data_IF_368523384581
#
_entry.id   IF_368523384581
#
_cell.length_a   1.000
_cell.length_b   1.000
_cell.length_c   1.000
_cell.angle_alpha   90.00
_cell.angle_beta   90.00
_cell.angle_gamma   90.00
#
_symmetry.space_group_name_H-M   'P 1'
#
loop_
_entity.id
_entity.type
_entity.pdbx_description
1 polymer ?
#
# COMPACT_ATOMS: atom_id res chain seq x y z
N UNK A 1 -28.14 11.43 2.85
CA UNK A 1 -27.74 10.10 2.81
C UNK A 1 -26.31 10.33 2.42
N UNK A 2 -25.11 9.63 3.39
CA UNK A 2 -23.28 10.23 2.80
C UNK A 2 -22.94 8.59 2.45
N UNK A 3 -22.58 8.76 0.71
CA UNK A 3 -22.24 8.16 0.48
C UNK A 3 -21.06 7.73 0.52
N UNK A 4 -21.20 6.16 1.44
CA UNK A 4 -19.65 5.79 1.93
C UNK A 4 -18.84 5.47 0.66
N UNK A 5 -18.24 6.30 -0.21
CA UNK A 5 -17.37 5.47 -1.21
C UNK A 5 -16.25 4.97 -0.25
N UNK A 6 -16.35 3.53 -0.75
CA UNK A 6 -15.59 2.53 -0.44
C UNK A 6 -14.04 2.96 -0.77
N UNK A 7 -13.27 3.59 -0.05
CA UNK A 7 -11.98 4.07 -0.66
C UNK A 7 -11.60 2.70 -1.22
N UNK A 8 -11.34 2.18 -2.46
CA UNK A 8 -10.88 0.94 -2.51
C UNK A 8 -9.35 1.58 -2.65
N UNK A 9 -8.44 0.95 -1.61
CA UNK A 9 -6.84 1.06 -1.16
C UNK A 9 -6.60 0.77 -2.36
N UNK A 10 -6.15 1.87 -3.31
CA UNK A 10 -5.03 1.46 -4.42
C UNK A 10 -4.23 0.68 -3.91
N UNK A 11 -4.00 -0.44 -4.70
CA UNK A 11 -3.36 -1.74 -4.24
C UNK A 11 -1.76 -0.93 -4.50
N UNK A 12 -0.89 -1.21 -4.60
CA UNK A 12 0.96 -0.56 -4.62
C UNK A 12 0.51 -1.06 -5.94
N UNK A 13 -0.08 -2.23 -6.77
CA UNK A 13 -0.23 -2.08 -8.00
C UNK A 13 0.57 -1.76 -9.06
N UNK A 14 0.60 -0.91 -8.73
CA UNK A 14 1.99 -0.25 -9.88
C UNK A 14 3.30 0.21 -9.79
N UNK A 15 3.79 0.36 -8.00
CA UNK A 15 4.43 1.01 -7.92
C UNK A 15 5.69 1.45 -8.74
N UNK A 16 6.32 0.07 -9.80
CA UNK A 16 7.11 -0.28 -10.83
C UNK A 16 6.55 1.46 -12.42
N UNK A 17 5.39 1.02 -12.77
CA UNK A 17 4.64 1.71 -13.47
C UNK A 17 4.50 3.12 -13.17
N UNK A 18 4.37 4.07 -11.99
CA UNK A 18 5.11 5.14 -11.10
C UNK A 18 6.16 5.81 -11.75
N UNK A 19 7.21 4.82 -11.18
CA UNK A 19 8.52 5.26 -11.53
C UNK A 19 8.72 5.00 -13.09
N UNK A 20 8.23 4.59 -13.96
CA UNK A 20 8.56 4.30 -15.08
C UNK A 20 8.22 5.47 -15.54
N UNK A 21 6.73 5.90 -15.86
CA UNK A 21 6.00 6.77 -15.83
C UNK A 21 6.80 8.08 -15.32
N UNK A 22 6.99 8.47 -14.13
CA UNK A 22 7.72 9.75 -13.64
C UNK A 22 9.44 9.85 -14.02
N UNK A 23 10.29 8.72 -14.14
CA UNK A 23 11.39 8.85 -15.06
C UNK A 23 11.28 9.49 -16.54
N UNK A 24 10.16 9.01 -17.15
CA UNK A 24 10.10 9.71 -18.27
C UNK A 24 9.88 10.60 -18.77
N UNK A 25 8.86 11.11 -17.63
CA UNK A 25 8.39 12.64 -17.96
C UNK A 25 9.27 13.66 -17.22
N UNK A 26 10.46 13.20 -16.36
CA UNK A 26 11.58 13.82 -15.93
C UNK A 26 12.67 13.94 -17.06
N UNK A 27 12.66 12.52 -18.19
CA UNK A 27 13.53 13.19 -18.74
C UNK A 27 13.23 14.07 -20.17
N UNK A 28 12.31 14.69 -20.36
CA UNK A 28 11.45 15.07 -21.54
C UNK A 28 12.59 16.44 -21.12
N UNK A 29 13.08 16.59 -22.40
CA UNK A 29 12.64 16.07 -23.87
C UNK A 29 13.00 15.04 -24.77
N UNK A 30 12.25 14.67 -25.63
CA UNK A 30 12.39 13.64 -26.30
C UNK A 30 12.61 14.72 -27.58
N UNK A 31 13.52 13.45 -28.72
CA UNK A 31 13.59 13.85 -29.77
C UNK A 31 12.48 14.35 -30.75
N UNK A 32 12.41 15.18 -31.26
CA UNK A 32 10.78 15.87 -32.17
C UNK A 32 9.66 16.61 -31.17
N UNK A 33 10.51 16.30 -29.88
CA UNK A 33 9.18 17.52 -29.24
C UNK A 33 9.82 19.18 -29.33
N UNK A 34 8.24 19.57 -29.46
CA UNK A 34 8.38 21.51 -29.56
C UNK A 34 9.00 21.57 -28.24
N UNK A 35 9.90 22.70 -28.27
CA UNK A 35 11.00 23.06 -27.02
C UNK A 35 10.02 24.42 -26.40
N UNK A 36 8.54 24.74 -27.16
CA UNK A 36 7.68 25.75 -26.66
C UNK A 36 6.80 25.20 -25.27
N UNK A 37 7.08 23.80 -25.38
CA UNK A 37 5.79 22.97 -24.02
C UNK A 37 6.14 22.19 -23.28
N UNK A 38 7.29 21.95 -23.47
CA UNK A 38 7.89 20.38 -22.97
C UNK A 38 7.47 19.53 -22.06
N UNK A 39 7.22 20.47 -21.33
CA UNK A 39 6.00 19.38 -19.68
C UNK A 39 5.20 19.43 -20.20
N UNK A 40 4.75 18.09 -20.86
CA UNK A 40 3.41 17.59 -20.44
C UNK A 40 3.27 16.88 -19.43
N UNK A 41 2.70 17.28 -18.14
CA UNK A 41 2.52 16.75 -17.05
C UNK A 41 1.30 15.39 -17.43
N UNK A 42 1.83 14.10 -17.37
CA UNK A 42 0.78 12.94 -17.73
C UNK A 42 0.74 12.51 -19.24
N UNK A 43 1.86 12.65 -20.12
CA UNK A 43 2.28 12.81 -21.26
C UNK A 43 1.86 10.78 -21.17
N UNK A 44 2.90 10.11 -20.35
CA UNK A 44 2.93 8.86 -20.21
C UNK A 44 2.26 8.17 -19.48
N UNK A 45 1.14 7.55 -20.13
CA UNK A 45 0.49 6.33 -19.20
C UNK A 45 1.08 4.90 -19.23
N UNK A 46 1.56 3.98 -18.11
CA UNK A 46 2.56 3.18 -17.95
C UNK A 46 1.33 2.58 -17.21
N UNK A 47 1.38 1.09 -17.85
CA UNK A 47 0.69 -0.03 -16.93
C UNK A 47 0.82 -1.28 -17.43
N UNK A 48 0.55 -2.45 -16.65
CA UNK A 48 1.10 -3.57 -16.69
C UNK A 48 -0.46 -4.39 -17.08
N UNK A 49 -0.74 -5.12 -18.46
CA UNK A 49 -1.52 -5.82 -18.88
C UNK A 49 -1.53 -7.13 -18.10
N UNK A 50 -0.90 -7.44 -17.32
CA UNK A 50 -0.95 -8.90 -17.36
C UNK A 50 0.10 -8.71 -15.10
N UNK A 51 0.29 -10.26 -15.52
CA UNK A 51 1.10 -10.98 -13.89
C UNK A 51 2.50 -10.30 -14.26
N UNK A 52 2.91 -8.70 -14.29
CA UNK A 52 3.61 -8.05 -14.00
C UNK A 52 5.17 -8.56 -15.07
N UNK A 53 5.07 -9.70 -16.05
CA UNK A 53 5.84 -9.64 -16.84
C UNK A 53 6.40 -8.48 -17.99
N UNK A 54 5.48 -7.94 -18.35
CA UNK A 54 5.80 -6.61 -19.30
C UNK A 54 4.69 -5.57 -18.81
N UNK A 55 5.63 -4.36 -19.09
CA UNK A 55 4.62 -2.88 -18.96
C UNK A 55 4.34 -2.28 -20.33
N UNK A 56 3.50 -1.82 -20.59
CA UNK A 56 3.07 -1.31 -21.91
C UNK A 56 3.23 0.55 -21.59
N UNK A 57 4.14 1.05 -22.34
CA UNK A 57 4.09 2.32 -21.82
C UNK A 57 3.37 3.32 -23.27
N UNK A 58 2.62 4.32 -23.24
CA UNK A 58 1.84 4.79 -23.74
C UNK A 58 1.90 6.15 -24.13
N UNK A 59 2.81 6.82 -25.15
CA UNK A 59 2.92 8.52 -25.03
C UNK A 59 1.78 9.03 -25.94
N UNK A 60 1.16 9.94 -25.29
CA UNK A 60 0.02 10.53 -25.67
C UNK A 60 0.24 12.10 -26.50
N UNK A 61 1.56 12.02 -26.50
CA UNK A 61 2.11 13.19 -27.76
C UNK A 61 2.36 12.52 -29.14
N UNK A 62 3.54 11.73 -28.57
CA UNK A 62 4.50 11.11 -30.03
C UNK A 62 2.85 10.22 -30.84
N UNK A 63 2.19 9.77 -29.88
CA UNK A 63 1.46 8.68 -30.53
C UNK A 63 2.08 7.16 -30.45
N UNK A 64 3.34 6.54 -29.32
CA UNK A 64 3.81 5.57 -29.58
C UNK A 64 3.37 5.01 -28.18
N UNK A 65 3.03 3.92 -28.64
CA UNK A 65 2.98 2.44 -28.00
C UNK A 65 4.53 1.85 -27.46
N UNK A 66 4.60 1.20 -26.78
CA UNK A 66 5.80 0.75 -26.73
C UNK A 66 5.80 -0.53 -25.25
N UNK A 67 5.85 -1.55 -25.24
CA UNK A 67 6.38 -2.59 -24.71
C UNK A 67 7.33 -2.71 -24.07
N UNK A 68 7.31 -2.78 -22.63
CA UNK A 68 8.55 -2.68 -21.92
C UNK A 68 8.83 -3.64 -21.18
N UNK A 69 9.76 -4.91 -21.27
CA UNK A 69 9.94 -6.33 -20.06
C UNK A 69 10.45 -6.00 -19.17
N UNK A 70 10.18 -6.70 -17.79
CA UNK A 70 10.54 -6.36 -16.14
C UNK A 70 11.76 -6.82 -16.67
N UNK A 71 12.36 -7.78 -17.21
CA UNK A 71 13.62 -8.35 -17.51
C UNK A 71 14.73 -7.17 -17.89
N UNK A 72 14.31 -6.58 -18.50
CA UNK A 72 14.71 -4.93 -19.28
C UNK A 72 15.05 -4.22 -17.91
N UNK A 73 13.79 -4.00 -17.31
CA UNK A 73 13.71 -2.94 -16.10
C UNK A 73 14.86 -3.21 -15.15
N UNK A 74 14.60 -4.53 -14.53
CA UNK A 74 15.62 -5.17 -13.91
C UNK A 74 16.81 -5.22 -13.88
N UNK A 75 17.32 -5.02 -15.41
CA UNK A 75 18.74 -5.13 -15.27
C UNK A 75 19.29 -3.47 -15.17
N UNK A 76 20.53 -3.94 -14.32
CA UNK A 76 21.35 -2.32 -13.75
C UNK A 76 21.75 -1.46 -14.63
N UNK A 77 22.31 -1.89 -16.28
CA UNK A 77 22.72 -1.91 -17.35
C UNK A 77 21.85 -1.17 -18.14
N UNK A 78 20.24 -1.13 -18.21
CA UNK A 78 18.97 -1.01 -18.75
C UNK A 78 18.78 0.99 -18.57
N UNK A 79 18.96 1.73 -19.55
CA UNK A 79 18.68 2.89 -19.48
C UNK A 79 17.21 3.47 -20.24
N UNK A 80 16.32 3.59 -19.42
CA UNK A 80 15.24 3.57 -19.88
C UNK A 80 14.46 5.02 -20.36
N UNK A 81 15.58 6.09 -20.33
CA UNK A 81 15.42 7.20 -20.82
C UNK A 81 16.02 6.84 -22.10
N UNK A 82 17.14 6.41 -22.28
CA UNK A 82 18.03 6.27 -23.48
C UNK A 82 17.45 5.14 -24.33
N UNK A 83 16.66 4.39 -23.98
CA UNK A 83 15.86 3.38 -24.64
C UNK A 83 14.48 3.79 -25.68
N UNK A 84 13.87 4.91 -24.39
CA UNK A 84 12.56 5.42 -25.34
C UNK A 84 13.14 6.46 -25.81
N UNK A 85 14.18 7.42 -25.72
CA UNK A 85 14.63 7.77 -26.85
C UNK A 85 14.55 7.41 -28.11
N UNK A 86 15.12 5.76 -28.38
CA UNK A 86 15.58 5.57 -29.31
C UNK A 86 14.52 4.93 -29.80
N UNK A 87 13.45 4.58 -29.29
CA UNK A 87 12.19 4.17 -29.94
C UNK A 87 11.29 5.24 -30.37
N UNK A 88 11.52 6.92 -30.55
CA UNK A 88 10.97 7.57 -30.56
C UNK A 88 12.13 8.23 -31.27
N UNK A 89 13.27 7.76 -31.69
CA UNK A 89 14.40 8.42 -33.07
C UNK A 89 13.91 7.70 -34.25
N UNK A 90 13.69 6.40 -34.15
CA UNK A 90 13.59 5.25 -35.09
C UNK A 90 12.07 5.57 -35.42
N UNK A 91 10.76 5.63 -34.53
CA UNK A 91 9.36 6.60 -35.33
C UNK A 91 9.79 7.72 -36.10
N UNK A 92 10.31 8.72 -35.52
CA UNK A 92 10.43 9.54 -36.38
C UNK A 92 11.48 9.50 -37.79
N UNK A 93 12.31 8.66 -37.67
CA UNK A 93 13.38 8.39 -38.83
C UNK A 93 14.19 9.55 -39.01
N UNK A 94 14.81 9.84 -37.45
CA UNK A 94 16.14 10.52 -37.13
C UNK A 94 17.36 10.36 -37.47
N UNK A 95 17.24 8.93 -37.32
CA UNK A 95 18.35 8.01 -37.33
C UNK A 95 18.97 8.18 -35.84
N UNK A 96 20.44 7.61 -35.35
CA UNK A 96 20.63 6.89 -34.26
C UNK A 96 21.68 8.34 -33.69
N UNK A 97 21.65 9.27 -33.86
CA UNK A 97 23.11 10.20 -33.58
C UNK A 97 22.85 10.64 -32.17
N UNK A 98 21.64 10.93 -31.55
CA UNK A 98 20.75 11.80 -30.89
C UNK A 98 20.55 11.30 -29.59
N UNK A 99 21.16 10.08 -29.15
CA UNK A 99 21.18 9.78 -27.65
C UNK A 99 22.07 10.21 -27.15
N UNK A 100 21.67 11.44 -25.96
CA UNK A 100 22.56 11.42 -24.85
C UNK A 100 22.08 10.41 -23.50
N UNK A 101 22.55 10.03 -23.39
CA UNK A 101 22.17 9.31 -22.05
C UNK A 101 22.31 10.27 -20.94
N UNK A 102 21.41 10.83 -20.53
CA UNK A 102 20.96 12.12 -19.12
C UNK A 102 20.60 11.30 -18.10
N UNK A 103 20.39 10.16 -18.07
CA UNK A 103 19.91 9.39 -16.37
C UNK A 103 19.43 8.47 -16.63
N UNK A 104 20.54 7.91 -15.68
CA UNK A 104 20.68 6.18 -15.10
C UNK A 104 20.29 6.11 -13.69
N UNK A 105 19.07 5.78 -13.64
CA UNK A 105 18.86 5.31 -12.47
C UNK A 105 18.08 4.00 -11.92
N UNK A 106 18.87 3.34 -10.83
CA UNK A 106 18.10 1.86 -11.05
C UNK A 106 17.10 1.55 -10.72
N UNK A 107 16.14 0.44 -11.30
CA UNK A 107 15.12 0.07 -10.85
C UNK A 107 14.56 0.36 -9.28
N UNK A 108 15.58 -0.18 -8.59
CA UNK A 108 15.76 -0.47 -7.10
C UNK A 108 14.96 1.36 -6.69
N UNK A 109 16.41 2.04 -6.86
CA UNK A 109 15.90 3.73 -6.19
C UNK A 109 14.85 3.91 -6.80
N UNK A 110 14.34 3.71 -7.85
CA UNK A 110 13.04 3.92 -8.26
C UNK A 110 11.70 3.66 -7.51
N UNK A 111 12.04 2.22 -7.27
CA UNK A 111 11.05 1.70 -6.30
C UNK A 111 10.73 2.03 -4.81
N UNK A 112 11.90 2.40 -4.56
CA UNK A 112 11.81 3.61 -2.79
C UNK A 112 11.50 4.73 -2.95
N UNK A 113 12.12 5.85 -4.02
CA UNK A 113 10.85 6.70 -4.34
C UNK A 113 9.97 6.85 -4.80
N UNK A 114 9.34 5.80 -4.82
CA UNK A 114 7.70 5.87 -5.32
C UNK A 114 7.25 4.87 -4.21
N UNK A 115 7.56 4.11 -3.44
CA UNK A 115 7.24 3.76 -2.16
C UNK A 115 7.40 4.74 -1.21
N UNK A 116 8.22 5.88 -1.12
CA UNK A 116 7.63 7.05 -0.77
C UNK A 116 6.64 7.68 -0.56
N UNK A 117 6.73 8.62 -1.86
CA UNK A 117 5.52 8.83 -2.12
C UNK A 117 4.06 8.34 -1.98
N UNK A 118 4.13 7.23 -2.45
CA UNK A 118 3.08 6.14 -2.11
C UNK A 118 2.65 6.36 -0.56
N UNK A 119 3.10 6.09 0.64
CA UNK A 119 3.44 6.54 1.84
C UNK A 119 3.04 8.03 2.27
N UNK A 120 3.72 8.97 1.75
CA UNK A 120 3.08 10.11 2.29
C UNK A 120 1.96 10.81 1.17
N UNK A 121 1.37 10.01 0.34
CA UNK A 121 0.11 10.22 -0.43
C UNK A 121 -0.85 9.26 0.59
N UNK A 122 -1.01 7.96 1.28
CA UNK A 122 -1.28 7.54 2.05
C UNK A 122 -1.63 8.28 3.21
N UNK A 123 -0.68 8.57 4.05
CA UNK A 123 -0.73 9.64 5.31
C UNK A 123 -1.76 10.86 5.04
N UNK A 124 -1.30 11.72 4.00
CA UNK A 124 -2.20 12.63 2.86
C UNK A 124 -3.66 12.65 3.35
N UNK A 125 -4.40 11.69 2.77
CA UNK A 125 -5.30 10.99 2.75
C UNK A 125 -5.97 10.36 3.96
N UNK A 126 -5.56 10.11 5.16
CA UNK A 126 -5.28 9.94 6.78
C UNK A 126 -5.81 8.44 6.44
N UNK A 127 -5.17 7.25 5.50
CA UNK A 127 -5.28 5.88 5.70
C UNK A 127 -4.47 5.31 6.87
N UNK A 128 -3.42 6.57 7.97
CA UNK A 128 -2.85 5.90 9.00
C UNK A 128 -2.12 7.16 9.12
N UNK A 129 -1.86 7.33 10.54
CA UNK A 129 -1.66 8.55 11.05
C UNK A 129 -0.09 7.78 12.03
N UNK A 130 0.99 8.76 11.01
CA UNK A 130 2.38 8.92 11.09
C UNK A 130 2.77 10.22 11.57
N UNK A 131 2.99 10.15 13.30
CA UNK A 131 3.35 11.72 13.88
C UNK A 131 4.86 12.18 12.98
N UNK A 132 5.38 11.63 12.61
CA UNK A 132 7.06 11.64 11.77
C UNK A 132 6.83 11.00 10.99
N UNK A 133 8.29 11.78 9.67
CA UNK A 133 8.38 10.87 8.39
C UNK A 133 8.88 9.34 8.64
N UNK A 134 8.09 8.66 7.43
CA UNK A 134 8.57 7.44 7.74
C UNK A 134 10.07 7.61 6.63
N UNK A 135 10.69 6.72 7.62
CA UNK A 135 12.50 6.38 7.09
C UNK A 135 11.92 5.03 6.01
N UNK A 136 12.72 5.07 4.86
CA UNK A 136 12.77 4.13 3.92
C UNK A 136 14.32 3.76 3.39
N UNK A 137 14.65 2.39 4.59
CA UNK A 137 16.17 1.98 4.41
C UNK A 137 16.50 0.85 3.72
N UNK A 138 17.17 0.91 2.75
CA UNK A 138 17.25 -0.01 1.54
C UNK A 138 17.73 -1.26 2.10
N UNK A 139 18.02 -2.68 1.81
CA UNK A 139 18.26 -3.76 2.65
C UNK A 139 19.15 -4.65 1.61
N UNK A 140 20.05 -4.75 1.76
CA UNK A 140 21.27 -5.43 1.20
C UNK A 140 21.40 -7.36 2.08
N UNK A 141 21.16 -8.51 1.00
CA UNK A 141 21.87 -9.62 1.45
C UNK A 141 23.27 -9.81 1.31
N UNK A 142 23.47 -10.42 2.90
CA UNK A 142 24.53 -10.35 2.94
C UNK A 142 25.68 -11.05 2.46
N UNK A 143 24.58 -12.15 1.22
CA UNK A 143 25.78 -12.82 -0.04
C UNK A 143 25.80 -12.08 -0.69
N UNK A 144 25.80 -10.37 -1.41
CA UNK A 144 25.90 -9.58 -2.50
C UNK A 144 27.10 -8.82 -2.50
N UNK A 145 28.43 -9.50 -1.76
CA UNK A 145 29.51 -8.67 -1.33
C UNK A 145 30.51 -8.11 -2.61
N UNK A 146 30.34 -8.98 -4.03
CA UNK A 146 30.99 -8.69 -4.77
C UNK A 146 30.22 -8.19 -6.15
N UNK A 147 28.70 -7.45 -6.09
CA UNK A 147 27.99 -7.21 -6.95
C UNK A 147 27.71 -5.86 -7.00
N UNK A 148 26.61 -5.31 -7.91
CA UNK A 148 25.80 -3.98 -7.76
C UNK A 148 25.04 -4.67 -7.21
N UNK A 149 24.88 -3.66 -5.60
CA UNK A 149 24.17 -4.18 -4.76
C UNK A 149 22.49 -4.21 -4.90
N UNK A 150 21.86 -4.50 -5.33
CA UNK A 150 20.19 -4.34 -5.44
C UNK A 150 19.78 -5.36 -4.20
N UNK A 151 18.93 -3.85 -3.54
CA UNK A 151 18.18 -4.23 -2.08
C UNK A 151 17.29 -5.39 -2.03
N UNK A 152 17.79 -6.13 -1.57
CA UNK A 152 16.39 -7.63 -1.54
C UNK A 152 15.38 -7.18 -0.68
N UNK A 153 14.80 -5.96 -0.04
CA UNK A 153 14.03 -5.69 0.86
C UNK A 153 14.36 -4.22 1.07
N UNK A 154 13.54 -3.75 1.24
CA UNK A 154 13.28 -2.10 2.20
C UNK A 154 12.43 -2.21 3.84
N UNK A 155 13.43 -1.84 4.28
CA UNK A 155 12.72 -1.56 6.05
C UNK A 155 12.31 0.22 5.74
N UNK A 156 11.01 -0.29 5.99
CA UNK A 156 10.37 1.02 6.23
C UNK A 156 9.89 1.45 8.32
N UNK A 157 10.63 2.38 8.62
CA UNK A 157 10.99 2.74 10.04
C UNK A 157 9.65 3.97 10.24
N UNK A 158 8.91 3.57 10.79
CA UNK A 158 8.05 5.21 11.56
C UNK A 158 8.06 4.98 12.81
N UNK A 159 7.82 5.90 13.06
CA UNK A 159 8.38 6.31 14.58
C UNK A 159 6.30 6.16 14.99
N UNK A 160 6.54 5.22 16.81
CA UNK A 160 5.69 5.33 17.17
C UNK A 160 5.14 6.33 18.25
N UNK A 161 4.15 6.25 19.24
CA UNK A 161 4.25 7.05 19.95
C UNK A 161 5.15 6.88 21.29
N UNK A 162 6.37 7.70 21.24
CA UNK A 162 7.44 7.59 22.41
C UNK A 162 8.48 7.28 21.58
N UNK A 163 9.47 6.03 22.23
CA UNK A 163 11.14 6.21 21.81
C UNK A 163 10.41 4.40 21.02
N UNK A 164 9.81 4.10 20.53
CA UNK A 164 9.14 2.46 20.01
C UNK A 164 9.04 2.72 18.62
N UNK A 165 10.56 2.12 17.85
CA UNK A 165 10.16 1.96 16.29
C UNK A 165 9.11 1.17 15.99
N UNK A 166 8.37 1.82 15.26
CA UNK A 166 7.64 0.36 14.21
C UNK A 166 8.71 0.40 12.81
N UNK A 167 8.50 -1.15 12.92
CA UNK A 167 9.78 -1.53 11.57
C UNK A 167 8.98 -2.86 11.22
N UNK A 168 8.52 -2.50 9.26
CA UNK A 168 8.07 -3.24 8.76
C UNK A 168 9.13 -3.70 7.69
N UNK A 169 9.34 -4.93 7.07
CA UNK A 169 10.05 -5.04 6.08
C UNK A 169 9.31 -5.40 4.87
N UNK A 170 9.58 -4.74 4.16
CA UNK A 170 8.91 -5.23 2.60
C UNK A 170 10.16 -5.73 1.76
N UNK A 171 9.77 -6.95 1.53
CA UNK A 171 10.59 -7.44 0.10
C UNK A 171 10.50 -6.84 -1.52
N UNK A 172 11.54 -7.30 -2.10
CA UNK A 172 11.37 -6.25 -3.14
C UNK A 172 10.49 -7.10 -4.02
N UNK A 173 10.37 -8.56 -4.04
CA UNK A 173 9.48 -9.24 -4.79
C UNK A 173 8.47 -8.84 -4.68
N UNK A 174 8.02 -8.58 -3.52
CA UNK A 174 6.34 -7.55 -2.77
C UNK A 174 5.95 -6.69 -3.44
N UNK A 175 6.86 -5.70 -3.52
CA UNK A 175 7.32 -4.50 -4.26
C UNK A 175 6.43 -4.72 -5.85
N UNK A 176 7.69 -5.39 -7.19
CA UNK A 176 7.24 -5.75 -8.07
C UNK A 176 6.30 -6.34 -8.54
N UNK A 177 5.33 -7.72 -7.71
CA UNK A 177 3.95 -8.03 -7.84
C UNK A 177 2.91 -7.25 -7.86
N UNK A 178 3.01 -6.04 -6.92
CA UNK A 178 2.14 -4.69 -6.62
C UNK A 178 0.34 -5.77 -6.07
N UNK A 179 0.51 -6.62 -5.27
CA UNK A 179 0.20 -7.31 -4.59
C UNK A 179 -0.40 -7.21 -3.09
N UNK A 180 1.16 -6.20 -2.46
CA UNK A 180 1.54 -6.13 -0.93
C UNK A 180 0.79 -4.96 -0.50
N UNK A 181 -0.27 -4.87 0.18
CA UNK A 181 -0.46 -3.59 1.06
C UNK A 181 0.44 -3.33 2.01
N UNK A 182 1.29 -2.26 1.69
CA UNK A 182 2.03 -1.94 2.56
C UNK A 182 1.74 -1.04 3.75
N UNK A 183 0.73 -0.39 3.56
CA UNK A 183 0.01 0.32 4.45
C UNK A 183 -0.76 -0.15 5.30
N UNK A 184 -1.01 -1.45 4.76
CA UNK A 184 -2.12 -2.82 6.03
C UNK A 184 -0.80 -3.16 6.75
N UNK A 185 0.14 -3.23 6.38
CA UNK A 185 0.88 -4.15 6.59
C UNK A 185 1.82 -3.27 8.28
N UNK A 186 1.49 -1.61 8.06
CA UNK A 186 2.35 -0.79 8.50
C UNK A 186 1.36 -0.41 9.61
N UNK A 187 0.13 -0.37 9.11
CA UNK A 187 -1.02 -0.22 10.20
C UNK A 187 -1.19 -1.25 11.86
N UNK A 188 -0.84 -2.56 10.63
CA UNK A 188 -1.19 -4.21 11.15
C UNK A 188 0.46 -3.64 12.42
N UNK A 189 1.36 -3.37 11.72
CA UNK A 189 2.54 -2.98 13.01
C UNK A 189 2.27 -2.67 13.98
N UNK A 190 1.91 -1.07 13.69
CA UNK A 190 1.11 -0.16 14.69
C UNK A 190 0.38 -1.00 15.64
N UNK A 191 -0.75 -1.16 15.25
CA UNK A 191 -1.85 -1.95 16.38
C UNK A 191 -1.06 -2.86 17.15
N UNK A 192 0.00 -3.86 16.77
CA UNK A 192 0.23 -4.68 17.58
C UNK A 192 1.50 -3.75 18.41
N UNK A 193 2.06 -3.21 18.16
CA UNK A 193 2.97 -1.97 19.00
C UNK A 193 2.04 -1.62 20.06
N UNK A 194 0.93 -0.62 19.93
CA UNK A 194 -0.02 -0.48 20.85
C UNK A 194 -0.94 -1.61 21.38
N UNK A 195 -0.72 -2.79 21.29
CA UNK A 195 -1.62 -4.09 22.21
C UNK A 195 -0.38 -4.35 22.90
N UNK A 196 0.78 -4.06 22.97
CA UNK A 196 1.76 -4.14 23.38
C UNK A 196 2.13 -3.13 24.63
N UNK A 197 2.07 -1.97 24.37
CA UNK A 197 1.97 -0.73 25.06
C UNK A 197 1.14 -0.62 26.30
N UNK A 198 0.07 -1.15 25.91
CA UNK A 198 -1.69 -1.20 26.83
C UNK A 198 -1.46 -2.47 27.78
N UNK A 199 -0.39 -3.58 27.50
CA UNK A 199 -0.18 -4.41 28.51
C UNK A 199 0.42 -3.75 29.51
N UNK A 200 -0.02 -3.82 30.70
CA UNK A 200 0.10 -3.12 32.34
C UNK A 200 1.05 -4.06 32.68
N UNK A 201 2.33 -3.17 32.83
CA UNK A 201 3.20 -3.84 33.97
C UNK A 201 2.60 -3.79 35.67
N UNK A 202 1.05 -4.20 35.36
CA UNK A 202 0.63 -4.43 36.54
C UNK A 202 0.40 -5.78 36.98
N UNK A 203 1.18 -5.88 38.12
CA UNK A 203 1.50 -7.23 38.70
C UNK A 203 0.06 -7.92 38.92
N UNK A 204 -0.26 -9.45 37.76
CA UNK A 204 -1.18 -10.78 37.84
C UNK A 204 -2.67 -9.70 38.44
N UNK A 205 -3.24 -8.83 37.51
CA UNK A 205 -5.07 -8.85 37.57
C UNK A 205 -5.19 -10.64 37.51
N UNK A 206 -5.95 -11.21 38.86
CA UNK A 206 -6.14 -12.92 38.73
C UNK A 206 -6.74 -12.70 37.51
N UNK A 207 -6.51 -14.15 37.00
CA UNK A 207 -6.67 -14.53 35.86
C UNK A 207 -8.30 -14.88 35.55
N UNK A 208 -9.09 -15.04 36.34
CA UNK A 208 -10.39 -14.78 36.31
C UNK A 208 -11.35 -13.97 36.03
N UNK A 209 -10.60 -12.23 35.89
CA UNK A 209 -11.38 -11.02 35.74
C UNK A 209 -11.35 -10.60 34.28
N UNK A 210 -11.10 -11.55 33.21
CA UNK A 210 -11.37 -11.14 31.82
C UNK A 210 -12.07 -12.06 31.22
N UNK A 211 -13.59 -11.30 31.00
CA UNK A 211 -14.60 -12.25 30.13
C UNK A 211 -15.21 -11.50 29.19
N UNK A 212 -16.17 -11.54 28.56
CA UNK A 212 -16.83 -11.38 27.43
C UNK A 212 -18.42 -11.14 28.28
N UNK A 213 -19.08 -10.38 28.41
CA UNK A 213 -20.23 -10.37 29.23
C UNK A 213 -21.22 -10.39 28.17
N UNK A 214 -22.65 -10.60 27.39
CA UNK A 214 -23.23 -10.51 27.10
C UNK A 214 -24.25 -10.12 27.28
N UNK A 215 -25.25 -8.71 27.88
CA UNK A 215 -26.33 -9.16 28.40
C UNK A 215 -26.99 -8.88 27.66
N UNK A 216 -27.97 -9.87 27.73
CA UNK A 216 -29.52 -10.13 26.33
C UNK A 216 -30.51 -9.07 26.76
N UNK A 217 -30.97 -8.91 25.46
CA UNK A 217 -32.18 -8.60 25.39
C UNK A 217 -33.23 -8.69 26.47
N UNK A 218 -34.32 -7.63 26.64
CA UNK A 218 -35.57 -7.83 28.03
C UNK A 218 -36.29 -8.05 26.49
N UNK A 219 -37.21 -8.53 26.03
CA UNK A 219 -38.19 -9.26 25.26
C UNK A 219 -39.29 -8.26 24.55
N UNK A 220 -39.24 -7.18 24.96
CA UNK A 220 -39.68 -5.97 24.96
C UNK A 220 -39.23 -4.79 23.65
N UNK A 221 -37.98 -5.38 23.41
CA UNK A 221 -37.67 -4.94 21.90
C UNK A 221 -36.87 -3.56 21.93
N UNK A 222 -36.92 -2.82 22.59
CA UNK A 222 -36.23 -1.51 22.64
C UNK A 222 -35.18 -1.23 22.84
N UNK A 223 -34.02 -2.04 23.15
CA UNK A 223 -33.20 -1.61 23.83
C UNK A 223 -31.76 -2.50 23.02
N UNK A 224 -31.05 -2.35 22.30
CA UNK A 224 -29.81 -3.26 21.71
C UNK A 224 -29.14 -4.10 22.66
N UNK A 225 -28.87 -4.97 22.61
CA UNK A 225 -27.99 -6.09 23.36
C UNK A 225 -27.08 -5.50 23.46
N UNK A 226 -26.00 -4.99 24.65
CA UNK A 226 -24.93 -4.65 25.06
C UNK A 226 -23.66 -5.62 25.42
N UNK A 227 -22.89 -5.97 24.70
CA UNK A 227 -21.41 -6.64 24.67
C UNK A 227 -20.26 -5.47 25.06
N UNK A 228 -20.55 -5.66 26.71
CA UNK A 228 -19.23 -5.88 27.32
C UNK A 228 -18.07 -6.04 27.79
N UNK A 229 -17.10 -5.44 27.26
CA UNK A 229 -15.61 -6.19 26.98
C UNK A 229 -14.87 -5.74 28.32
N UNK A 230 -14.90 -6.38 29.53
CA UNK A 230 -14.91 -6.18 30.57
C UNK A 230 -13.04 -6.17 30.58
N UNK A 231 -11.92 -4.98 29.83
CA UNK A 231 -10.49 -5.45 29.84
C UNK A 231 -10.15 -6.23 28.88
N UNK A 232 -11.22 -6.75 28.25
CA UNK A 232 -10.98 -7.95 27.12
C UNK A 232 -10.91 -7.40 25.81
N UNK A 233 -9.67 -7.59 25.07
CA UNK A 233 -9.40 -6.31 23.97
C UNK A 233 -10.05 -7.17 22.49
N UNK A 234 -10.95 -6.43 21.64
CA UNK A 234 -11.24 -7.25 20.56
C UNK A 234 -10.77 -6.51 19.26
N UNK A 235 -9.62 -7.44 18.12
CA UNK A 235 -9.22 -7.08 17.41
C UNK A 235 -10.44 -6.40 16.28
N UNK A 236 -10.01 -5.07 15.56
CA UNK A 236 -10.88 -4.50 14.88
C UNK A 236 -10.96 -5.83 13.38
N UNK A 237 -9.93 -6.33 13.34
CA UNK A 237 -10.11 -6.66 12.00
C UNK A 237 -10.75 -8.33 11.89
N UNK A 238 -11.43 -9.35 13.15
CA UNK A 238 -11.98 -10.01 13.97
C UNK A 238 -13.34 -10.28 14.06
N UNK A 239 -14.09 -8.20 14.03
CA UNK A 239 -15.44 -8.66 13.89
C UNK A 239 -16.25 -8.23 12.67
N UNK A 240 -16.22 -9.53 11.64
CA UNK A 240 -16.89 -9.56 10.18
C UNK A 240 -18.12 -9.61 10.69
N UNK A 241 -18.91 -10.04 11.07
CA UNK A 241 -20.10 -10.33 12.43
C UNK A 241 -19.71 -10.72 13.52
N UNK A 242 -20.88 -10.81 15.12
CA UNK A 242 -21.09 -11.73 15.28
C UNK A 242 -22.50 -12.41 15.21
N UNK A 243 -21.95 -13.46 14.43
CA UNK A 243 -23.01 -14.43 13.77
C UNK A 243 -23.15 -15.11 15.56
N UNK A 244 -24.64 -15.29 15.54
CA UNK A 244 -25.37 -16.52 16.21
C UNK A 244 -25.02 -18.04 15.70
N UNK A 245 -24.55 -18.82 16.15
CA UNK A 245 -24.60 -19.81 15.85
C UNK A 245 -25.87 -20.43 16.57
N UNK A 246 -27.25 -20.09 16.00
CA UNK A 246 -28.02 -20.63 16.26
C UNK A 246 -28.38 -21.97 15.82
N UNK A 247 -27.70 -23.19 16.52
CA UNK A 247 -28.50 -24.45 16.80
C UNK A 247 -29.97 -24.34 16.75
N UNK A 248 -30.26 -24.43 15.57
CA UNK A 248 -31.92 -24.08 15.24
C UNK A 248 -32.83 -25.32 15.50
N UNK A 249 -34.22 -24.91 16.24
CA UNK A 249 -35.33 -25.98 15.95
C UNK A 249 -35.70 -26.43 14.96
N UNK A 250 -36.26 -27.47 14.35
CA UNK A 250 -36.55 -28.15 13.09
C UNK A 250 -38.00 -27.43 12.42
N UNK A 251 -38.74 -26.73 13.02
CA UNK A 251 -39.78 -26.15 12.79
C UNK A 251 -39.89 -25.26 11.76
N UNK A 252 -39.99 -25.03 10.61
CA UNK A 252 -40.25 -23.79 9.57
C UNK A 252 -41.68 -23.06 10.03
N UNK A 253 -41.04 -21.64 10.17
CA UNK A 253 -41.17 -20.45 10.34
C UNK A 253 -40.75 -19.16 9.80
N UNK A 254 -40.68 -18.57 8.56
CA UNK A 254 -40.00 -17.80 7.67
C UNK A 254 -39.05 -16.60 8.26
N UNK A 255 -37.72 -17.18 8.44
CA UNK A 255 -36.87 -16.22 9.54
C UNK A 255 -36.33 -14.81 8.46
N UNK A 256 -36.77 -13.72 9.52
CA UNK A 256 -36.10 -12.20 8.80
C UNK A 256 -35.48 -12.02 9.54
N UNK A 257 -33.86 -12.16 9.20
CA UNK A 257 -32.83 -11.59 9.79
C UNK A 257 -33.23 -9.82 9.58
N UNK A 258 -33.18 -9.95 11.50
CA UNK A 258 -32.98 -8.20 11.96
C UNK A 258 -31.55 -7.85 11.72
N UNK A 259 -30.99 -6.61 10.91
CA UNK A 259 -29.57 -6.61 10.97
C UNK A 259 -29.49 -5.71 12.45
N UNK A 260 -27.70 -6.45 13.25
CA UNK A 260 -27.93 -6.45 14.40
C UNK A 260 -26.82 -4.59 14.14
N UNK A 261 -27.27 -4.12 14.54
CA UNK A 261 -26.08 -2.15 14.85
C UNK A 261 -25.27 -2.59 16.08
N UNK A 262 -24.43 -3.17 15.96
CA UNK A 262 -23.34 -3.57 17.35
C UNK A 262 -22.35 -1.51 17.07
N UNK A 263 -23.12 -0.91 18.59
CA UNK A 263 -22.79 0.67 18.67
C UNK A 263 -21.46 0.06 19.57
N UNK A 264 -19.81 0.01 19.90
CA UNK A 264 -18.83 0.17 20.97
C UNK A 264 -18.64 1.46 21.01
N UNK A 265 -18.86 1.53 22.52
CA UNK A 265 -18.17 3.00 23.40
C UNK A 265 -17.35 2.66 23.64
N UNK A 266 -16.60 3.62 23.77
CA UNK A 266 -15.11 3.29 24.66
C UNK A 266 -14.75 4.19 25.24
N UNK A 267 -14.51 4.05 26.48
CA UNK A 267 -14.17 5.46 27.90
C UNK A 267 -15.55 6.26 27.73
N UNK A 268 -17.36 5.90 27.21
CA UNK A 268 -17.91 6.50 27.02
C UNK A 268 -18.34 7.12 26.09
N UNK A 269 -17.29 7.06 24.97
CA UNK A 269 -17.46 7.64 23.47
C UNK A 269 -18.03 7.05 22.49
N UNK A 270 -18.47 6.92 21.33
CA UNK A 270 -19.09 6.23 20.35
C UNK A 270 -18.31 6.50 19.76
N UNK A 271 -17.58 5.49 18.94
CA UNK A 271 -16.33 5.12 17.81
C UNK A 271 -17.73 5.36 16.26
#
# INVERSE_FOLDING_TARGET
>A
MAERTLVRVRGTGNLLAEGVRGLLEFSQPYPGDNLAGVQSPGRFLVYSPGHGATYVVKDGVNSLTSELSLELLLDPRFELAAWYTRRVSQQLNLGDGHVSPRHRIAVDDMLGIQLGFYLEDAVAQGWFICEDDINIEPCFSVNDRWGPTVPSAYVLEGFGSGEDLIRVTVTRQQLLEGKTDVVGMLVKARQRQLLREIRPCSPMVPQDDWWLTYKPMKADGENPGVILCHGAQVPSDKVGSIARSASFPRSGETVVVKLLVVVVHVNGHLL
#
